data_IF_209257821730
#
_entry.id   IF_209257821730
#
_cell.length_a   1.000
_cell.length_b   1.000
_cell.length_c   1.000
_cell.angle_alpha   90.00
_cell.angle_beta   90.00
_cell.angle_gamma   90.00
#
_symmetry.space_group_name_H-M   'P 1'
#
loop_
_entity.id
_entity.type
_entity.pdbx_description
1 polymer ?
#
# COMPACT_ATOMS: atom_id res chain seq x y z
N UNK A 1 14.17 10.86 -6.03
CA UNK A 1 14.55 11.13 -4.61
C UNK A 1 15.27 12.30 -4.79
N UNK A 2 15.10 13.64 -4.34
CA UNK A 2 15.30 14.75 -5.56
C UNK A 2 16.35 15.74 -4.09
N UNK A 3 15.56 15.55 -2.91
CA UNK A 3 15.55 16.71 -1.86
C UNK A 3 16.20 16.29 -0.23
N UNK A 4 16.52 14.96 -0.50
CA UNK A 4 16.92 14.76 1.50
C UNK A 4 18.69 15.07 1.22
N UNK A 5 19.24 15.26 2.35
CA UNK A 5 20.70 15.01 2.64
C UNK A 5 21.15 14.24 3.72
N UNK A 6 22.27 13.76 3.85
CA UNK A 6 22.44 12.71 4.18
C UNK A 6 22.41 12.98 6.29
N UNK A 7 21.61 12.24 6.95
CA UNK A 7 21.47 12.12 7.88
C UNK A 7 20.22 12.83 8.00
N UNK A 8 19.22 13.32 7.02
CA UNK A 8 18.16 13.77 7.31
C UNK A 8 16.85 12.64 6.85
N UNK A 9 17.17 11.42 6.22
CA UNK A 9 16.43 10.17 6.10
C UNK A 9 17.68 9.05 5.70
N UNK A 10 16.76 8.32 6.09
CA UNK A 10 17.60 6.76 5.71
C UNK A 10 16.37 5.85 4.52
N UNK A 11 17.49 5.66 3.78
CA UNK A 11 16.76 4.45 2.49
C UNK A 11 17.87 3.19 2.06
N UNK A 12 16.91 2.42 2.41
CA UNK A 12 17.62 1.35 1.74
C UNK A 12 16.18 0.23 1.20
N UNK A 13 16.51 -0.65 0.58
CA UNK A 13 15.95 -1.25 -0.80
C UNK A 13 15.61 -3.06 -0.09
N UNK A 14 14.70 -3.33 -0.59
CA UNK A 14 15.11 -5.29 -0.42
C UNK A 14 14.43 -5.40 -2.15
N UNK A 15 15.33 -6.07 -2.36
CA UNK A 15 15.21 -6.63 -3.69
C UNK A 15 15.31 -8.04 -3.67
N UNK A 16 13.87 -8.58 -4.61
CA UNK A 16 13.68 -10.06 -4.52
C UNK A 16 14.14 -10.42 -5.91
N UNK A 17 14.77 -11.51 -6.12
CA UNK A 17 14.97 -12.07 -7.48
C UNK A 17 13.91 -13.69 -7.76
N UNK A 18 13.36 -13.39 -8.50
CA UNK A 18 12.61 -14.61 -9.00
C UNK A 18 13.11 -15.20 -10.32
N UNK A 19 12.78 -16.52 -10.32
CA UNK A 19 12.81 -17.44 -11.45
C UNK A 19 11.71 -16.97 -12.35
N UNK A 20 11.81 -17.45 -13.56
CA UNK A 20 10.70 -17.15 -14.23
C UNK A 20 10.06 -18.70 -14.45
N UNK A 21 8.72 -18.42 -13.85
CA UNK A 21 7.96 -19.54 -13.99
C UNK A 21 8.09 -20.46 -15.05
N UNK A 22 8.42 -22.16 -14.90
CA UNK A 22 8.58 -22.58 -15.74
C UNK A 22 6.56 -23.11 -15.82
N UNK A 23 6.17 -23.35 -16.48
CA UNK A 23 4.91 -23.83 -16.71
C UNK A 23 4.42 -25.14 -16.31
N UNK A 24 3.74 -25.14 -14.90
CA UNK A 24 3.49 -26.34 -14.11
C UNK A 24 3.48 -27.50 -15.43
N UNK A 25 4.02 -28.94 -14.60
CA UNK A 25 4.21 -30.25 -15.97
C UNK A 25 2.85 -30.50 -15.74
N UNK A 26 2.79 -30.60 -17.02
CA UNK A 26 0.81 -31.31 -17.25
C UNK A 26 0.26 -29.84 -17.50
N UNK A 27 0.07 -28.67 -17.55
CA UNK A 27 -0.35 -27.87 -17.62
C UNK A 27 -0.13 -27.15 -18.73
N UNK A 28 -1.23 -26.47 -19.47
CA UNK A 28 -1.03 -25.72 -20.92
C UNK A 28 -0.33 -24.49 -20.65
N UNK A 29 0.43 -23.67 -20.91
CA UNK A 29 1.14 -22.67 -20.75
C UNK A 29 0.30 -21.42 -20.73
N UNK A 30 -0.80 -21.41 -21.71
CA UNK A 30 -1.85 -20.76 -21.63
C UNK A 30 -2.96 -20.88 -20.31
N UNK A 31 -3.14 -21.63 -19.54
CA UNK A 31 -3.71 -21.74 -18.56
C UNK A 31 -3.91 -20.28 -17.45
N UNK A 32 -5.02 -20.21 -17.01
CA UNK A 32 -4.73 -19.06 -15.97
C UNK A 32 -3.52 -19.87 -14.67
N UNK A 33 -3.93 -21.09 -14.51
CA UNK A 33 -3.08 -21.47 -13.30
C UNK A 33 -1.65 -21.23 -13.58
N UNK A 34 -0.86 -21.03 -14.97
CA UNK A 34 0.56 -21.13 -15.32
C UNK A 34 0.72 -19.22 -15.50
N UNK A 35 -0.68 -18.62 -15.94
CA UNK A 35 -0.46 -16.91 -16.03
C UNK A 35 -0.13 -16.16 -14.60
N UNK A 36 -1.26 -17.07 -13.25
CA UNK A 36 -0.83 -16.42 -12.14
C UNK A 36 0.09 -16.91 -11.02
N UNK A 37 1.22 -17.84 -11.44
CA UNK A 37 1.46 -18.57 -10.50
C UNK A 37 3.21 -17.51 -10.11
N UNK A 38 3.06 -17.39 -9.26
CA UNK A 38 4.53 -16.84 -8.63
C UNK A 38 5.38 -17.89 -9.19
N UNK A 39 6.56 -16.88 -9.89
CA UNK A 39 7.72 -16.96 -9.81
C UNK A 39 8.13 -18.05 -9.05
N UNK A 40 9.43 -18.65 -8.76
CA UNK A 40 10.05 -19.28 -7.49
C UNK A 40 11.45 -18.06 -7.15
N UNK A 41 10.79 -17.78 -6.43
CA UNK A 41 11.81 -17.15 -5.43
C UNK A 41 13.18 -17.46 -5.57
N UNK A 42 14.13 -16.70 -5.50
CA UNK A 42 16.00 -17.15 -5.76
C UNK A 42 16.40 -16.37 -4.77
N UNK A 43 16.36 -15.12 -4.45
CA UNK A 43 17.36 -14.63 -3.60
C UNK A 43 16.52 -12.95 -2.88
N UNK A 44 16.93 -13.01 -2.04
CA UNK A 44 16.60 -11.44 -1.38
C UNK A 44 17.49 -10.60 -0.53
N UNK A 45 17.87 -9.45 -1.28
CA UNK A 45 18.77 -8.60 -0.96
C UNK A 45 18.32 -7.78 -0.06
N UNK A 46 18.99 -7.24 0.91
CA UNK A 46 18.80 -6.08 1.42
C UNK A 46 19.94 -5.03 1.30
N UNK A 47 19.64 -3.96 0.51
CA UNK A 47 20.61 -3.06 -0.02
C UNK A 47 20.55 -1.44 0.74
N UNK A 48 21.05 -1.22 1.59
CA UNK A 48 21.40 0.37 2.09
C UNK A 48 21.87 1.25 1.06
N UNK A 49 20.79 2.36 0.55
CA UNK A 49 21.29 2.87 -0.39
C UNK A 49 21.75 4.98 -0.12
N UNK A 50 21.41 4.92 0.93
CA UNK A 50 21.62 6.48 1.45
C UNK A 50 21.50 6.85 3.45
N UNK A 51 22.02 7.40 3.65
CA UNK A 51 22.16 7.31 5.23
C UNK A 51 22.83 6.15 5.70
N UNK A 52 22.21 6.07 7.26
CA UNK A 52 22.64 4.56 7.86
C UNK A 52 21.46 3.66 8.11
N UNK A 53 21.14 3.41 7.18
CA UNK A 53 19.75 2.63 7.68
C UNK A 53 19.70 1.59 8.66
N UNK A 54 19.02 1.32 9.95
CA UNK A 54 19.30 0.55 10.58
C UNK A 54 18.25 -0.82 10.22
N UNK A 55 19.36 -2.17 9.89
CA UNK A 55 19.17 -3.42 9.26
C UNK A 55 17.46 -4.22 9.29
N UNK A 56 17.55 -4.07 10.91
CA UNK A 56 16.89 -4.40 11.35
C UNK A 56 15.03 -3.55 10.88
N UNK A 57 15.08 -2.91 10.04
CA UNK A 57 13.72 -1.88 9.73
C UNK A 57 13.60 -2.00 8.37
N UNK A 58 14.84 -2.87 7.74
CA UNK A 58 14.83 -2.93 6.13
C UNK A 58 13.53 -3.77 6.11
N UNK A 59 12.36 -3.41 5.54
CA UNK A 59 11.91 -4.64 5.02
C UNK A 59 10.61 -4.34 4.27
N UNK A 60 10.08 -4.72 3.39
CA UNK A 60 8.58 -4.74 2.42
C UNK A 60 7.73 -4.78 3.00
N UNK A 61 7.54 -5.64 4.09
CA UNK A 61 6.34 -6.23 4.55
C UNK A 61 5.11 -5.29 5.00
N UNK A 62 5.41 -3.99 5.71
CA UNK A 62 4.74 -3.29 5.63
C UNK A 62 3.46 -2.56 4.50
N UNK A 63 4.43 -2.64 3.00
CA UNK A 63 4.11 -2.09 2.24
C UNK A 63 3.26 -3.01 1.40
N UNK A 64 3.77 -4.43 1.35
CA UNK A 64 2.62 -5.42 0.87
C UNK A 64 1.79 -5.45 1.65
N UNK A 65 1.76 -5.31 2.90
CA UNK A 65 0.50 -5.63 3.57
C UNK A 65 -0.49 -4.32 3.56
N UNK A 66 -0.10 -3.58 3.12
CA UNK A 66 -0.60 -2.16 2.61
C UNK A 66 -1.17 -2.58 1.24
N UNK A 67 -0.61 -3.12 0.25
CA UNK A 67 -1.06 -3.27 -1.31
C UNK A 67 -1.88 -4.30 -1.08
N UNK A 68 -2.25 -5.50 -0.47
CA UNK A 68 -2.89 -6.13 0.05
C UNK A 68 -4.42 -5.40 0.51
N UNK A 69 -4.02 -4.72 1.56
CA UNK A 69 -5.15 -3.84 2.01
C UNK A 69 -5.77 -3.20 1.06
N UNK A 70 -5.43 -2.42 0.34
CA UNK A 70 -5.85 -1.51 -0.99
C UNK A 70 -6.72 -2.59 -1.67
N UNK A 71 -5.86 -3.40 -2.24
CA UNK A 71 -6.71 -4.46 -3.09
C UNK A 71 -7.93 -5.18 -2.73
N UNK A 72 -8.00 -5.65 -1.38
CA UNK A 72 -9.17 -6.38 -0.62
C UNK A 72 -10.22 -5.14 -0.60
N UNK A 73 -10.03 -4.06 -0.18
CA UNK A 73 -11.08 -2.84 0.08
C UNK A 73 -10.80 -1.59 -0.72
N UNK A 74 -10.39 -1.69 -1.97
CA UNK A 74 -10.91 -0.59 -3.11
C UNK A 74 -11.14 -1.43 -4.34
N UNK A 75 -12.17 -1.39 -4.73
CA UNK A 75 -12.54 -2.25 -5.90
C UNK A 75 -11.91 -1.81 -7.31
N UNK A 76 -11.34 -0.55 -7.31
CA UNK A 76 -10.57 -0.19 -8.32
C UNK A 76 -9.32 -0.54 -8.16
N UNK A 77 -8.89 -1.22 -7.69
CA UNK A 77 -7.33 -2.51 -7.46
C UNK A 77 -7.83 -3.78 -7.85
N UNK A 78 -8.80 -3.97 -8.01
CA UNK A 78 -9.10 -5.46 -8.35
C UNK A 78 -9.08 -5.58 -9.65
N UNK A 79 -8.32 -6.52 -10.28
CA UNK A 79 -7.89 -6.61 -12.17
C UNK A 79 -9.32 -7.88 -12.46
N UNK A 80 -9.22 -7.73 -13.78
CA UNK A 80 -10.56 -8.16 -14.30
C UNK A 80 -12.19 -8.36 -13.92
N UNK A 81 -12.53 -6.93 -13.77
CA UNK A 81 -13.48 -6.63 -13.27
C UNK A 81 -14.61 -5.27 -13.87
N UNK A 82 -15.21 -4.64 -14.08
CA UNK A 82 -16.00 -3.40 -14.59
C UNK A 82 -15.45 -2.61 -13.51
N UNK A 83 -14.64 -2.45 -12.42
CA UNK A 83 -15.10 -1.75 -11.59
C UNK A 83 -13.75 -0.78 -10.70
N UNK A 84 -13.34 -0.24 -12.93
CA UNK A 84 -12.49 0.67 -12.55
C UNK A 84 -12.40 1.87 -12.72
N UNK A 85 -11.66 2.78 -12.30
CA UNK A 85 -12.04 4.77 -12.47
C UNK A 85 -11.59 4.46 -14.27
N UNK A 86 -12.68 5.71 -14.74
CA UNK A 86 -12.20 5.97 -16.01
C UNK A 86 -11.42 6.92 -16.02
N UNK A 87 -11.43 7.87 -15.34
CA UNK A 87 -10.58 9.28 -14.97
C UNK A 87 -9.46 8.97 -13.85
N UNK A 88 -8.67 9.57 -14.48
CA UNK A 88 -7.02 9.59 -13.00
C UNK A 88 -8.14 10.49 -11.69
N UNK A 89 -8.61 11.38 -11.47
CA UNK A 89 -9.22 12.12 -10.36
C UNK A 89 -9.60 11.30 -9.54
N UNK A 90 -10.60 10.67 -10.42
CA UNK A 90 -11.56 9.51 -9.15
C UNK A 90 -10.82 8.83 -8.96
N UNK A 91 -10.01 7.91 -9.56
CA UNK A 91 -8.75 6.85 -8.71
C UNK A 91 -8.19 7.69 -7.40
N UNK A 92 -7.54 8.86 -7.85
CA UNK A 92 -7.03 9.54 -6.50
C UNK A 92 -7.98 9.91 -5.42
N UNK A 93 -9.28 10.07 -5.93
CA UNK A 93 -10.26 10.33 -4.70
C UNK A 93 -10.51 9.43 -4.25
N UNK A 94 -10.71 8.17 -5.06
CA UNK A 94 -11.11 6.94 -4.44
C UNK A 94 -9.87 6.27 -4.11
N UNK A 95 -8.69 6.79 -3.50
CA UNK A 95 -7.43 6.28 -2.97
C UNK A 95 -7.36 7.31 -1.62
N UNK A 96 -7.60 8.36 -1.66
CA UNK A 96 -7.92 9.27 -0.54
C UNK A 96 -8.84 8.93 0.08
N UNK A 97 -10.27 8.36 0.28
CA UNK A 97 -11.11 8.20 1.11
C UNK A 97 -10.65 6.55 1.62
N UNK A 98 -10.02 5.82 1.00
CA UNK A 98 -10.08 4.05 1.47
C UNK A 98 -8.44 4.94 2.39
N UNK A 99 -8.19 5.84 2.29
CA UNK A 99 -6.26 6.16 3.21
C UNK A 99 -7.13 6.99 4.52
N UNK A 100 -8.16 7.80 4.45
CA UNK A 100 -8.60 7.95 5.42
C UNK A 100 -9.40 7.27 6.27
N UNK A 101 -10.51 6.23 5.75
CA UNK A 101 -11.31 5.87 6.30
C UNK A 101 -10.34 4.50 6.99
N UNK A 102 -9.26 3.82 6.31
CA UNK A 102 -8.53 3.30 7.11
C UNK A 102 -7.78 3.41 8.38
N UNK A 103 -7.48 4.87 8.09
CA UNK A 103 -6.66 5.63 9.26
C UNK A 103 -7.49 6.21 10.74
N UNK A 104 -9.15 6.57 9.91
CA UNK A 104 -9.84 7.37 11.50
C UNK A 104 -10.96 6.46 11.79
N UNK A 105 -11.40 5.83 10.54
CA UNK A 105 -12.29 5.20 11.08
C UNK A 105 -12.67 3.91 10.89
N UNK A 106 -11.77 2.77 10.75
CA UNK A 106 -11.42 1.36 10.86
C UNK A 106 -10.47 0.92 12.19
N UNK A 107 -11.10 0.27 13.46
CA UNK A 107 -10.69 -0.46 14.45
C UNK A 107 -9.83 -1.21 14.11
N UNK A 108 -8.54 -1.47 14.81
CA UNK A 108 -7.79 -2.53 14.34
C UNK A 108 -7.50 -3.62 15.76
N UNK A 109 -7.71 -4.62 15.13
CA UNK A 109 -7.50 -5.97 16.88
C UNK A 109 -5.79 -5.74 16.62
N UNK A 110 -5.10 -6.03 16.34
CA UNK A 110 -3.45 -5.43 16.63
C UNK A 110 -3.41 -4.65 17.21
N UNK A 111 -4.03 -3.06 17.27
CA UNK A 111 -4.08 -2.17 17.90
C UNK A 111 -4.83 -1.85 19.43
N UNK A 112 -5.33 -3.28 19.56
CA UNK A 112 -6.14 -3.38 20.83
C UNK A 112 -7.67 -2.45 20.51
N UNK A 113 -7.78 -2.39 19.73
CA UNK A 113 -9.42 -1.80 18.89
C UNK A 113 -9.29 -0.55 19.01
N UNK A 114 -8.25 0.05 18.83
CA UNK A 114 -7.69 1.71 18.62
C UNK A 114 -7.67 1.91 16.87
N UNK A 115 -8.20 2.69 16.38
CA UNK A 115 -7.74 2.99 14.37
C UNK A 115 -6.18 3.25 14.70
N UNK A 116 -5.40 3.71 13.48
CA UNK A 116 -4.19 3.89 13.16
C UNK A 116 -3.90 5.30 13.49
N UNK A 117 -5.31 6.65 13.12
CA UNK A 117 -4.93 7.56 13.88
C UNK A 117 -4.93 7.59 15.27
N UNK A 118 -5.70 6.77 15.89
CA UNK A 118 -5.90 6.93 17.45
C UNK A 118 -4.34 6.38 17.69
N UNK A 119 -3.87 5.46 17.55
CA UNK A 119 -2.95 5.26 17.90
C UNK A 119 -1.47 6.05 17.49
N UNK A 120 -1.52 7.04 16.47
CA UNK A 120 -0.99 7.52 16.52
C UNK A 120 -0.80 9.26 17.17
N UNK A 121 -2.03 9.44 18.10
CA UNK A 121 -2.51 10.87 18.53
C UNK A 121 -3.13 11.43 18.03
N UNK A 122 -3.50 11.39 16.74
CA UNK A 122 -3.86 12.28 15.84
C UNK A 122 -5.24 12.40 15.76
N UNK A 123 -6.08 11.79 16.91
CA UNK A 123 -7.26 11.85 17.12
C UNK A 123 -8.00 11.07 18.37
N UNK A 124 -8.52 11.25 19.39
CA UNK A 124 -9.35 10.38 20.55
C UNK A 124 -10.41 9.95 20.54
N UNK A 125 -11.06 9.74 19.32
CA UNK A 125 -12.24 9.07 18.88
C UNK A 125 -12.14 8.29 17.20
N UNK A 126 -13.04 7.34 17.30
CA UNK A 126 -13.15 6.70 15.78
C UNK A 126 -14.02 7.18 14.99
N UNK A 127 -13.44 7.98 13.94
CA UNK A 127 -14.71 8.63 13.10
C UNK A 127 -15.61 7.61 12.56
N UNK A 128 -17.04 8.46 12.62
CA UNK A 128 -17.96 8.65 12.04
C UNK A 128 -17.86 8.68 10.14
N UNK A 129 -18.65 8.10 9.54
CA UNK A 129 -19.03 8.77 7.98
C UNK A 129 -19.21 10.58 8.03
N UNK A 130 -20.16 10.30 8.94
CA UNK A 130 -20.30 11.62 8.98
C UNK A 130 -19.12 12.79 9.09
N UNK A 131 -18.19 12.33 10.27
CA UNK A 131 -16.37 13.27 10.03
C UNK A 131 -16.14 12.83 9.13
N UNK A 132 -15.87 11.83 7.82
CA UNK A 132 -15.34 11.88 6.80
C UNK A 132 -16.21 13.00 5.79
N UNK A 133 -17.48 13.27 6.36
CA UNK A 133 -18.34 14.03 5.03
C UNK A 133 -17.95 15.64 5.32
N UNK A 134 -17.71 15.99 6.86
CA UNK A 134 -17.63 17.00 7.04
C UNK A 134 -16.01 17.67 6.79
N UNK A 135 -15.26 16.64 6.86
CA UNK A 135 -13.86 17.26 6.09
C UNK A 135 -13.74 17.58 4.74
N UNK A 136 -13.54 19.00 4.57
CA UNK A 136 -13.51 19.96 3.40
C UNK A 136 -12.48 19.70 2.89
N UNK A 137 -12.25 18.55 2.36
CA UNK A 137 -10.88 17.71 1.34
C UNK A 137 -10.95 18.67 -0.23
N UNK A 138 -11.77 19.49 -0.58
CA UNK A 138 -12.40 20.53 -1.72
C UNK A 138 -11.35 21.63 -1.85
N UNK A 139 -10.88 22.47 -0.88
CA UNK A 139 -9.91 23.13 -1.34
C UNK A 139 -8.58 23.09 -1.59
N UNK A 140 -8.49 22.30 -3.09
CA UNK A 140 -7.44 22.50 -3.98
C UNK A 140 -7.19 23.85 -4.73
N UNK A 141 -7.76 24.77 -4.28
CA UNK A 141 -7.49 26.15 -4.73
C UNK A 141 -6.41 26.95 -4.25
N UNK A 142 -5.74 26.79 -3.05
CA UNK A 142 -4.93 27.39 -2.70
C UNK A 142 -3.38 27.02 -2.24
N UNK A 143 -2.84 26.40 -3.32
CA UNK A 143 -1.14 26.58 -3.35
C UNK A 143 -0.87 26.36 -4.64
N UNK A 144 -0.69 27.54 -5.45
CA UNK A 144 -0.22 27.73 -6.71
C UNK A 144 0.76 28.75 -6.18
#
# INVERSE_FOLDING_TARGET
MKNFRYGEADHAEVVKTYANSKPVTGTSPRSAASRYSPGRLLAVEKRPTFGMPITKHISTSFMERWNLTLRMQNRRFTRLTNGFSKKLDNHVFMLAITVVFYNFCRKHKSLGGKTPAMAAGLTDYVWKASDLLALDLWTLAAVA
#
